data_IF_825503325880
#
_entry.id   IF_825503325880
#
_cell.length_a   1.000
_cell.length_b   1.000
_cell.length_c   1.000
_cell.angle_alpha   90.00
_cell.angle_beta   90.00
_cell.angle_gamma   90.00
#
_symmetry.space_group_name_H-M   'P 1'
#
loop_
_entity.id
_entity.type
_entity.pdbx_description
1 polymer ?
#
# COMPACT_ATOMS: atom_id res chain seq x y z
N UNK A 1 -37.57 30.19 -48.86
CA UNK A 1 -36.68 28.86 -48.97
C UNK A 1 -36.72 27.78 -48.15
N UNK A 2 -37.51 27.23 -48.58
CA UNK A 2 -37.66 25.71 -47.81
C UNK A 2 -36.95 24.54 -48.00
N UNK A 3 -36.50 24.02 -47.51
CA UNK A 3 -35.30 22.67 -47.19
C UNK A 3 -35.92 21.85 -46.81
N UNK A 4 -36.09 20.67 -47.19
CA UNK A 4 -36.81 19.06 -46.66
C UNK A 4 -36.05 18.43 -45.24
N UNK A 5 -36.50 17.86 -44.58
CA UNK A 5 -36.50 17.01 -43.65
C UNK A 5 -35.97 15.71 -44.88
N UNK A 6 -35.00 14.97 -44.38
CA UNK A 6 -35.53 13.72 -44.97
C UNK A 6 -34.53 12.51 -43.50
N UNK A 7 -35.75 11.88 -43.45
CA UNK A 7 -35.70 10.31 -42.53
C UNK A 7 -34.93 9.34 -43.11
N UNK A 8 -33.96 9.46 -43.18
CA UNK A 8 -32.88 7.86 -43.23
C UNK A 8 -33.08 6.89 -42.23
N UNK A 9 -34.25 5.87 -42.05
CA UNK A 9 -33.86 4.59 -41.21
C UNK A 9 -33.46 3.34 -42.07
N UNK A 10 -31.91 3.17 -41.22
CA UNK A 10 -30.79 2.35 -41.77
C UNK A 10 -31.19 1.09 -40.39
N UNK A 11 -32.06 0.12 -40.75
CA UNK A 11 -32.07 -0.93 -39.94
C UNK A 11 -30.43 -2.08 -40.50
N UNK A 12 -29.93 -1.32 -39.11
CA UNK A 12 -27.98 -2.57 -38.85
C UNK A 12 -28.73 -3.57 -37.82
N UNK A 13 -29.09 -4.87 -38.41
CA UNK A 13 -29.02 -6.10 -37.58
C UNK A 13 -27.79 -6.31 -37.04
N UNK A 14 -27.30 -6.22 -35.71
CA UNK A 14 -26.63 -7.37 -34.85
C UNK A 14 -26.79 -8.40 -34.34
N UNK A 15 -26.33 -9.26 -34.69
CA UNK A 15 -26.55 -10.74 -33.96
C UNK A 15 -25.61 -10.61 -33.45
N UNK A 16 -25.63 -10.48 -32.03
CA UNK A 16 -24.44 -10.60 -30.97
C UNK A 16 -25.22 -11.26 -30.26
N UNK A 17 -24.47 -12.82 -29.46
CA UNK A 17 -24.47 -14.00 -29.08
C UNK A 17 -24.92 -13.44 -27.56
N UNK A 18 -26.00 -14.13 -27.07
CA UNK A 18 -26.01 -13.68 -25.43
C UNK A 18 -25.35 -14.14 -25.04
N UNK A 19 -24.16 -14.56 -24.00
CA UNK A 19 -23.48 -15.06 -23.49
C UNK A 19 -24.48 -14.55 -22.41
N UNK A 20 -24.65 -15.88 -21.52
CA UNK A 20 -25.03 -15.94 -19.89
C UNK A 20 -23.97 -15.35 -19.37
N UNK A 21 -23.76 -14.66 -18.29
CA UNK A 21 -22.28 -14.32 -17.83
C UNK A 21 -23.36 -14.66 -16.07
N UNK A 22 -23.13 -15.90 -16.24
CA UNK A 22 -23.47 -16.57 -14.29
C UNK A 22 -22.57 -16.13 -13.28
N UNK A 23 -23.06 -14.91 -12.44
CA UNK A 23 -21.91 -14.40 -11.35
C UNK A 23 -22.07 -15.69 -10.48
N UNK A 24 -21.00 -16.80 -10.30
CA UNK A 24 -20.51 -17.62 -9.58
C UNK A 24 -20.64 -16.78 -8.40
N UNK A 25 -20.96 -17.61 -7.30
CA UNK A 25 -20.73 -17.47 -5.94
C UNK A 25 -19.21 -16.97 -5.55
N UNK A 26 -18.53 -16.28 -4.55
CA UNK A 26 -17.16 -16.26 -4.04
C UNK A 26 -17.17 -17.29 -3.02
N UNK A 27 -16.76 -18.35 -3.54
CA UNK A 27 -16.68 -19.25 -2.25
C UNK A 27 -14.91 -19.16 -1.57
N UNK A 28 -15.67 -18.88 -0.23
CA UNK A 28 -14.29 -18.59 0.97
C UNK A 28 -13.49 -18.11 0.70
N UNK A 29 -13.52 -17.13 2.09
CA UNK A 29 -12.49 -15.95 2.56
C UNK A 29 -11.35 -16.96 2.96
N UNK A 30 -10.14 -16.36 2.61
CA UNK A 30 -8.86 -16.91 3.23
C UNK A 30 -8.74 -16.34 4.30
N UNK A 31 -9.39 -17.03 5.22
CA UNK A 31 -9.11 -17.09 7.22
C UNK A 31 -7.24 -17.46 6.99
N UNK A 32 -6.33 -16.51 7.66
CA UNK A 32 -5.11 -17.21 8.30
C UNK A 32 -5.51 -18.60 8.91
N UNK A 33 -4.77 -19.93 8.26
CA UNK A 33 -4.96 -21.03 8.73
C UNK A 33 -3.29 -21.35 10.34
N UNK A 34 -4.01 -21.37 11.27
CA UNK A 34 -2.81 -21.74 11.92
C UNK A 34 -1.33 -22.98 11.20
N UNK A 35 -0.31 -22.15 11.29
CA UNK A 35 0.56 -23.57 11.26
C UNK A 35 0.84 -24.73 11.78
N UNK A 36 0.92 -25.76 11.30
CA UNK A 36 0.51 -26.92 12.07
C UNK A 36 2.50 -27.43 12.27
N UNK A 37 2.13 -27.73 13.69
CA UNK A 37 3.45 -28.20 14.60
C UNK A 37 4.12 -27.46 15.36
N UNK A 38 3.36 -26.34 15.61
CA UNK A 38 3.83 -24.85 16.92
C UNK A 38 3.67 -25.90 18.28
N UNK A 39 3.34 -26.95 18.81
CA UNK A 39 2.81 -27.58 20.15
C UNK A 39 4.52 -28.74 20.38
N UNK A 40 5.26 -28.56 19.25
CA UNK A 40 6.32 -30.30 19.61
C UNK A 40 7.39 -29.45 19.92
N UNK A 41 7.64 -28.25 19.69
CA UNK A 41 9.42 -27.73 19.98
C UNK A 41 9.67 -27.36 21.49
N UNK A 42 8.54 -26.67 22.03
CA UNK A 42 8.00 -26.40 23.29
C UNK A 42 8.48 -27.73 24.69
N UNK A 43 8.30 -28.54 24.19
CA UNK A 43 8.32 -30.19 24.92
C UNK A 43 9.93 -30.49 25.45
N UNK A 44 10.52 -29.90 24.44
CA UNK A 44 12.00 -31.33 24.72
C UNK A 44 13.09 -30.09 25.35
N UNK A 45 12.15 -28.64 25.65
CA UNK A 45 13.76 -28.51 26.04
C UNK A 45 13.60 -27.75 27.69
N UNK A 46 12.95 -29.21 28.49
CA UNK A 46 12.76 -29.18 30.13
C UNK A 46 13.65 -30.34 30.27
N UNK A 47 14.12 -31.41 30.13
CA UNK A 47 14.58 -32.78 30.13
C UNK A 47 16.52 -32.49 29.92
N UNK A 48 17.27 -31.52 30.30
CA UNK A 48 18.60 -32.06 30.22
C UNK A 48 18.91 -32.07 31.62
N UNK A 49 18.46 -32.16 33.00
CA UNK A 49 19.30 -32.73 34.28
C UNK A 49 18.89 -33.58 34.73
N UNK A 50 20.14 -33.92 34.46
CA UNK A 50 20.44 -35.44 35.67
C UNK A 50 21.10 -36.52 34.43
N UNK A 51 22.89 -36.71 35.49
CA UNK A 51 23.29 -38.27 35.57
C UNK A 51 24.07 -38.96 34.24
N UNK A 52 24.74 -39.54 33.57
CA UNK A 52 26.01 -39.42 34.33
C UNK A 52 27.16 -39.91 33.10
N UNK A 53 28.35 -39.73 33.57
CA UNK A 53 29.47 -39.87 32.61
C UNK A 53 29.23 -41.30 31.47
N UNK A 54 30.61 -41.00 30.69
CA UNK A 54 31.53 -42.12 30.60
C UNK A 54 32.18 -41.12 28.64
N UNK A 55 33.42 -41.62 28.68
CA UNK A 55 33.94 -41.11 27.61
C UNK A 55 34.17 -41.69 26.28
N UNK A 56 34.12 -40.70 25.18
CA UNK A 56 34.70 -41.43 23.93
C UNK A 56 33.94 -43.16 22.74
N UNK A 57 34.21 -42.71 21.80
CA UNK A 57 34.63 -41.39 20.21
C UNK A 57 33.83 -41.73 19.47
N UNK A 58 34.47 -40.02 18.45
CA UNK A 58 33.55 -39.80 17.66
C UNK A 58 32.15 -40.14 16.81
N UNK A 59 31.59 -39.65 16.86
CA UNK A 59 30.44 -39.72 16.23
C UNK A 59 30.43 -38.74 14.89
N UNK A 60 31.09 -39.10 14.01
CA UNK A 60 31.56 -38.24 12.60
C UNK A 60 29.59 -37.83 12.44
N UNK A 61 29.51 -36.55 12.57
CA UNK A 61 28.30 -35.72 12.06
C UNK A 61 28.45 -36.00 10.34
N UNK A 62 27.37 -36.84 10.40
CA UNK A 62 27.22 -36.57 9.03
C UNK A 62 26.10 -34.71 8.95
N UNK A 63 26.30 -34.32 8.51
CA UNK A 63 26.00 -32.55 7.99
C UNK A 63 25.13 -33.28 6.54
N UNK A 64 23.52 -33.55 7.08
CA UNK A 64 22.72 -33.55 6.14
C UNK A 64 22.94 -32.47 4.99
N UNK A 65 22.76 -33.09 4.00
CA UNK A 65 22.91 -31.72 3.06
C UNK A 65 21.55 -30.89 2.72
N UNK A 66 21.27 -30.23 3.05
CA UNK A 66 20.14 -28.92 3.20
C UNK A 66 20.68 -28.35 1.70
N UNK A 67 20.26 -29.16 0.86
CA UNK A 67 19.92 -28.77 -0.24
C UNK A 67 18.67 -27.53 -0.72
N UNK A 68 18.61 -26.49 0.84
CA UNK A 68 17.92 -25.51 0.85
C UNK A 68 18.10 -24.51 -0.52
N UNK A 69 16.94 -23.99 -0.87
CA UNK A 69 17.26 -22.51 -1.48
C UNK A 69 17.46 -21.43 -0.75
N UNK A 70 18.75 -21.71 -0.30
CA UNK A 70 19.50 -20.41 0.31
C UNK A 70 19.65 -19.19 -0.55
N UNK A 71 19.06 -17.86 -0.56
CA UNK A 71 19.59 -17.07 -1.42
C UNK A 71 20.51 -16.66 -1.51
N UNK A 72 20.95 -16.84 -2.99
CA UNK A 72 23.03 -16.82 -3.17
C UNK A 72 22.83 -15.09 -2.87
N UNK A 73 24.02 -14.92 -2.32
CA UNK A 73 24.19 -13.29 -2.02
C UNK A 73 24.99 -12.62 -3.53
N UNK A 74 24.13 -11.48 -3.54
CA UNK A 74 24.35 -10.98 -4.58
C UNK A 74 26.01 -10.87 -5.12
N UNK A 75 26.31 -11.38 -6.16
CA UNK A 75 27.82 -10.71 -7.32
C UNK A 75 28.19 -9.78 -6.57
N UNK A 76 29.69 -9.40 -6.18
CA UNK A 76 29.72 -8.30 -6.12
C UNK A 76 30.22 -7.61 -7.16
N UNK A 77 30.33 -7.78 -8.50
CA UNK A 77 30.56 -7.94 -9.87
C UNK A 77 29.62 -7.17 -10.73
N UNK A 78 28.46 -6.82 -9.99
CA UNK A 78 27.41 -6.00 -11.11
C UNK A 78 27.77 -4.79 -10.73
N UNK A 79 28.47 -4.44 -11.93
CA UNK A 79 28.64 -3.42 -12.30
C UNK A 79 27.67 -1.98 -12.26
N UNK A 80 27.69 -1.37 -10.64
CA UNK A 80 26.83 -0.40 -10.30
C UNK A 80 26.31 0.66 -11.09
N UNK A 81 25.52 -0.05 -12.18
CA UNK A 81 25.18 1.58 -13.17
C UNK A 81 25.13 2.25 -12.64
N UNK A 82 26.04 3.55 -12.18
CA UNK A 82 26.24 4.58 -11.55
C UNK A 82 24.84 5.30 -12.05
N UNK A 83 23.91 5.33 -11.24
CA UNK A 83 22.70 5.84 -11.04
C UNK A 83 22.77 7.17 -11.15
N UNK A 84 22.50 8.05 -12.11
CA UNK A 84 22.99 9.13 -12.70
C UNK A 84 21.89 9.84 -11.63
N UNK A 85 22.64 10.47 -10.53
CA UNK A 85 22.26 11.22 -9.69
C UNK A 85 21.81 12.60 -10.28
N UNK A 86 20.98 12.79 -11.17
CA UNK A 86 19.94 13.72 -11.90
C UNK A 86 20.16 14.63 -10.62
N UNK A 87 21.22 16.25 -11.02
CA UNK A 87 20.97 16.71 -9.84
C UNK A 87 19.98 17.48 -9.89
N UNK A 88 19.37 16.81 -8.11
CA UNK A 88 18.01 17.34 -8.55
C UNK A 88 17.95 19.02 -8.03
N UNK A 89 17.82 19.58 -9.21
CA UNK A 89 17.60 20.91 -9.56
C UNK A 89 16.00 21.61 -9.55
N UNK A 90 16.05 22.72 -8.87
CA UNK A 90 14.44 23.03 -9.68
C UNK A 90 14.23 23.38 -11.03
N UNK A 91 15.46 23.10 -11.79
CA UNK A 91 15.44 23.60 -13.19
C UNK A 91 15.30 22.06 -13.61
N UNK A 92 15.62 21.35 -13.22
CA UNK A 92 15.52 19.73 -13.54
C UNK A 92 14.07 19.60 -13.36
N UNK A 93 13.38 19.75 -11.96
CA UNK A 93 12.28 19.46 -12.04
C UNK A 93 11.11 20.48 -13.12
N UNK A 94 11.39 21.60 -13.44
CA UNK A 94 10.45 22.15 -14.29
C UNK A 94 10.52 21.47 -15.62
N UNK A 95 11.31 21.36 -15.96
CA UNK A 95 12.09 20.87 -17.40
C UNK A 95 11.15 19.18 -17.56
N UNK A 96 11.00 18.40 -15.89
CA UNK A 96 10.42 17.55 -15.98
C UNK A 96 8.95 17.38 -15.91
N UNK A 97 7.86 18.25 -15.21
CA UNK A 97 7.06 18.85 -15.52
C UNK A 97 6.46 19.09 -17.15
N UNK A 98 7.40 20.23 -17.55
CA UNK A 98 7.02 20.21 -19.17
C UNK A 98 6.64 19.03 -19.90
N UNK A 99 7.81 18.04 -19.41
CA UNK A 99 7.98 16.73 -20.06
C UNK A 99 6.53 15.78 -20.01
N UNK A 100 6.47 15.82 -18.41
CA UNK A 100 5.33 15.41 -17.82
C UNK A 100 3.71 15.80 -18.48
N UNK A 101 3.93 17.12 -18.69
CA UNK A 101 2.50 17.25 -19.93
C UNK A 101 1.80 17.12 -20.44
N UNK A 102 3.15 16.49 -21.24
CA UNK A 102 2.62 15.62 -22.80
C UNK A 102 1.92 14.13 -22.51
N UNK A 103 2.45 13.56 -21.29
CA UNK A 103 1.98 12.43 -21.09
C UNK A 103 0.52 12.37 -20.46
N UNK A 104 0.41 13.45 -19.15
CA UNK A 104 -0.56 14.20 -18.96
C UNK A 104 -2.18 14.59 -19.74
N UNK A 105 -1.80 14.98 -20.82
CA UNK A 105 -2.68 15.01 -22.02
C UNK A 105 -3.02 13.73 -22.44
N UNK A 106 -1.99 13.20 -22.87
CA UNK A 106 -2.18 11.66 -23.30
C UNK A 106 -3.28 10.86 -22.83
N UNK A 107 -3.16 10.90 -21.43
CA UNK A 107 -4.69 11.06 -20.48
C UNK A 107 -6.06 11.27 -20.48
N UNK A 108 -5.98 12.41 -21.46
CA UNK A 108 -7.03 13.10 -21.51
C UNK A 108 -7.23 13.96 -20.37
N UNK A 109 -6.02 14.83 -19.56
CA UNK A 109 -6.03 15.82 -18.54
C UNK A 109 -6.15 16.97 -19.25
N UNK A 110 -6.64 17.82 -19.26
CA UNK A 110 -7.12 19.11 -20.40
C UNK A 110 -6.18 20.30 -19.87
N UNK A 111 -5.32 20.63 -20.83
CA UNK A 111 -4.27 22.00 -20.44
C UNK A 111 -4.92 22.99 -19.67
N UNK A 112 -6.08 23.22 -19.03
CA UNK A 112 -6.62 24.36 -17.97
C UNK A 112 -6.19 23.24 -16.52
N UNK A 113 -6.68 22.28 -16.52
CA UNK A 113 -6.80 21.74 -15.03
C UNK A 113 -5.39 21.17 -15.03
N UNK A 114 -4.22 21.08 -15.63
CA UNK A 114 -2.89 20.56 -15.57
C UNK A 114 -2.02 22.26 -15.03
N UNK A 115 -2.53 22.96 -15.81
CA UNK A 115 -1.82 24.44 -15.47
C UNK A 115 -2.82 24.81 -13.83
N UNK A 116 -3.54 24.66 -13.62
CA UNK A 116 -4.25 24.75 -12.87
C UNK A 116 -4.01 23.95 -11.28
N UNK A 117 -3.61 22.88 -11.56
CA UNK A 117 -2.84 22.43 -10.33
C UNK A 117 -1.97 22.07 -10.13
N UNK A 118 -0.75 22.41 -11.34
CA UNK A 118 0.92 23.05 -11.46
C UNK A 118 0.95 24.38 -10.67
N UNK A 119 0.37 25.34 -10.98
CA UNK A 119 0.45 26.17 -10.73
C UNK A 119 1.61 27.19 -9.20
N UNK A 120 2.37 27.15 -9.12
CA UNK A 120 3.30 27.50 -7.95
C UNK A 120 3.75 26.44 -7.44
N UNK A 121 3.79 25.20 -8.30
CA UNK A 121 4.20 23.95 -7.59
C UNK A 121 6.28 23.97 -7.91
N UNK A 122 6.60 23.55 -6.66
CA UNK A 122 7.95 23.94 -6.84
C UNK A 122 8.59 22.17 -5.90
N UNK A 123 9.76 21.95 -6.51
CA UNK A 123 10.57 21.32 -5.87
C UNK A 123 10.74 20.61 -4.45
N UNK A 124 9.93 19.67 -3.32
CA UNK A 124 10.23 20.08 -1.96
C UNK A 124 11.14 19.08 -1.69
N UNK A 125 12.18 19.62 -1.06
CA UNK A 125 13.09 18.30 -0.23
C UNK A 125 12.54 17.52 0.88
N UNK A 126 11.83 18.34 1.46
CA UNK A 126 11.22 18.10 2.46
C UNK A 126 10.25 16.71 2.70
N UNK A 127 9.58 16.73 1.22
CA UNK A 127 9.28 15.32 0.82
C UNK A 127 9.78 14.44 0.71
N UNK A 128 10.90 14.24 0.00
CA UNK A 128 11.98 13.62 -0.03
C UNK A 128 12.76 12.78 1.47
N UNK A 129 12.87 13.99 2.25
CA UNK A 129 13.05 13.80 3.65
C UNK A 129 12.62 12.89 3.76
N UNK A 130 10.99 13.15 4.38
CA UNK A 130 10.00 12.11 4.82
C UNK A 130 9.76 11.01 4.20
N UNK A 131 10.26 10.57 2.95
CA UNK A 131 9.54 9.68 2.28
C UNK A 131 10.63 8.93 2.46
N UNK A 132 11.80 9.25 2.46
CA UNK A 132 13.27 8.21 2.85
C UNK A 132 13.38 7.56 4.83
N UNK A 133 12.41 8.31 5.73
CA UNK A 133 12.37 8.51 6.97
C UNK A 133 11.22 8.27 7.25
N UNK A 134 11.41 6.55 7.16
CA UNK A 134 9.80 5.51 7.39
C UNK A 134 10.29 5.64 8.96
N UNK A 135 9.61 6.34 9.95
CA UNK A 135 9.97 6.14 11.60
C UNK A 135 9.19 4.74 12.68
N UNK A 136 8.46 4.21 11.58
CA UNK A 136 7.38 3.07 11.87
C UNK A 136 8.05 2.10 12.54
N UNK A 137 9.09 1.49 11.16
CA UNK A 137 9.99 0.69 11.03
C UNK A 137 11.02 0.60 12.49
N UNK A 138 11.27 1.85 12.99
CA UNK A 138 12.25 2.09 14.40
C UNK A 138 11.62 2.09 15.49
N UNK A 139 9.96 2.08 15.64
CA UNK A 139 9.42 1.98 16.62
C UNK A 139 9.05 0.55 17.04
N UNK A 140 9.31 0.26 18.84
CA UNK A 140 8.91 -0.83 19.75
C UNK A 140 7.41 -1.38 19.02
N UNK A 141 6.97 -2.29 19.17
CA UNK A 141 5.33 -2.84 19.18
C UNK A 141 4.73 -2.20 20.35
N UNK A 142 5.14 -2.25 21.53
CA UNK A 142 4.84 -1.75 22.61
C UNK A 142 4.30 -0.06 22.71
N UNK A 143 5.46 0.16 21.80
CA UNK A 143 4.87 1.84 21.73
C UNK A 143 3.97 2.56 20.58
N UNK A 144 3.98 1.78 19.84
CA UNK A 144 2.93 1.76 18.58
C UNK A 144 1.15 1.39 19.02
N UNK A 145 1.27 0.63 20.36
CA UNK A 145 0.16 0.06 20.71
C UNK A 145 -0.30 0.69 21.80
N UNK A 146 0.52 1.71 22.15
CA UNK A 146 -0.02 2.51 23.50
C UNK A 146 0.00 3.84 22.60
N UNK A 147 -0.09 4.18 21.94
CA UNK A 147 -0.47 5.54 20.48
C UNK A 147 -1.98 5.10 20.23
N UNK A 148 -1.68 4.02 19.92
CA UNK A 148 -3.01 3.29 18.53
C UNK A 148 -4.37 3.63 19.78
N UNK A 149 -4.07 2.65 20.48
CA UNK A 149 -5.37 2.33 21.55
C UNK A 149 -5.36 2.88 23.05
N UNK A 150 -4.71 4.75 22.76
CA UNK A 150 -5.04 5.47 23.96
C UNK A 150 -6.40 5.77 24.19
N UNK A 151 -6.77 5.96 25.33
CA UNK A 151 -8.39 6.23 25.85
C UNK A 151 -8.95 7.40 25.28
N UNK A 152 -7.89 8.60 24.76
CA UNK A 152 -8.59 9.91 24.27
C UNK A 152 -9.08 9.21 22.92
N UNK A 153 -8.23 8.63 21.74
CA UNK A 153 -8.44 7.58 20.76
C UNK A 153 -9.65 6.83 20.74
N UNK A 154 -9.80 5.67 21.81
CA UNK A 154 -11.22 5.21 21.88
C UNK A 154 -11.96 6.09 22.35
N UNK A 155 -12.56 6.40 23.23
CA UNK A 155 -13.43 7.77 23.37
C UNK A 155 -13.75 8.65 22.47
N UNK A 156 -13.17 9.23 21.33
CA UNK A 156 -12.95 9.84 20.35
C UNK A 156 -13.95 8.78 19.17
N UNK A 157 -13.69 7.53 18.89
CA UNK A 157 -14.03 6.62 18.64
C UNK A 157 -15.67 6.24 18.37
N UNK A 158 -15.61 5.96 20.05
CA UNK A 158 -16.89 5.51 20.74
C UNK A 158 -17.98 7.14 20.12
N UNK A 159 -17.51 8.37 20.14
CA UNK A 159 -18.29 9.36 19.83
C UNK A 159 -18.50 9.58 18.74
N UNK A 160 -17.59 9.13 17.73
CA UNK A 160 -17.98 9.28 15.97
C UNK A 160 -18.75 8.22 15.64
N UNK A 161 -18.64 7.14 15.62
CA UNK A 161 -19.75 5.97 15.94
C UNK A 161 -21.10 5.95 16.24
N UNK A 162 -21.30 6.94 17.63
CA UNK A 162 -22.79 7.68 18.13
C UNK A 162 -23.23 8.38 16.63
N UNK A 163 -22.45 9.12 16.85
CA UNK A 163 -22.41 10.52 15.71
C UNK A 163 -23.00 10.14 14.34
N UNK A 164 -22.25 9.59 13.70
CA UNK A 164 -22.52 8.93 12.07
C UNK A 164 -22.86 7.56 11.69
N UNK A 165 -23.82 7.14 13.18
CA UNK A 165 -24.39 5.75 13.34
C UNK A 165 -24.91 5.14 12.34
N UNK A 166 -25.87 6.06 11.45
CA UNK A 166 -26.50 5.77 10.30
C UNK A 166 -25.96 5.33 8.96
N UNK A 167 -24.88 6.31 9.11
CA UNK A 167 -23.82 6.39 7.77
C UNK A 167 -22.92 4.95 8.43
N UNK A 168 -22.65 4.72 9.45
CA UNK A 168 -22.00 3.40 9.46
C UNK A 168 -22.82 1.90 9.65
N UNK A 169 -23.44 2.51 9.99
CA UNK A 169 -24.82 1.10 9.65
C UNK A 169 -25.03 0.56 8.23
N UNK A 170 -24.84 2.10 7.48
CA UNK A 170 -25.14 1.77 5.55
C UNK A 170 -24.00 1.10 5.07
N UNK A 171 -22.75 1.82 5.60
CA UNK A 171 -21.57 1.21 5.44
C UNK A 171 -20.93 -0.53 5.49
N UNK A 172 -21.45 -0.56 6.95
CA UNK A 172 -21.61 -2.06 7.49
C UNK A 172 -22.44 -2.95 6.61
N UNK A 173 -24.08 -2.68 6.65
CA UNK A 173 -24.75 -3.45 5.64
C UNK A 173 -24.41 -3.48 4.13
N UNK A 174 -23.94 -2.34 3.20
CA UNK A 174 -23.49 -2.79 2.02
C UNK A 174 -22.23 -3.05 1.72
N UNK A 175 -20.87 -3.42 2.75
CA UNK A 175 -19.42 -3.80 2.44
C UNK A 175 -19.38 -4.97 3.40
N UNK A 176 -20.20 -5.11 4.10
CA UNK A 176 -20.02 -6.38 5.08
C UNK A 176 -18.81 -6.23 5.86
N UNK A 177 -18.26 -4.97 6.28
CA UNK A 177 -17.13 -4.62 7.23
C UNK A 177 -17.92 -4.47 8.44
N UNK A 178 -17.76 -4.26 9.82
CA UNK A 178 -18.08 -3.87 10.85
C UNK A 178 -17.76 -2.32 10.92
N UNK A 179 -18.31 -1.41 11.83
CA UNK A 179 -18.27 -0.35 11.58
C UNK A 179 -17.00 0.09 12.57
N UNK A 180 -16.65 -1.03 13.50
CA UNK A 180 -15.53 -0.33 14.57
C UNK A 180 -14.57 -0.56 13.99
N UNK A 181 -14.09 -1.68 13.08
CA UNK A 181 -13.28 -1.98 11.64
C UNK A 181 -13.03 0.14 11.11
N UNK A 182 -13.93 0.01 10.65
CA UNK A 182 -13.93 1.34 9.75
C UNK A 182 -13.69 2.46 10.35
N UNK A 183 -14.36 2.83 10.97
CA UNK A 183 -13.86 3.55 12.69
C UNK A 183 -12.78 3.71 13.32
N UNK A 184 -11.72 2.41 13.76
CA UNK A 184 -10.48 2.69 13.77
C UNK A 184 -9.54 2.90 12.61
N UNK A 185 -9.92 2.50 11.95
CA UNK A 185 -8.75 3.03 10.11
C UNK A 185 -9.05 4.90 10.09
N UNK A 186 -10.21 5.17 10.13
CA UNK A 186 -10.49 6.70 10.05
C UNK A 186 -9.72 7.16 11.34
N UNK A 187 -9.85 6.85 12.55
CA UNK A 187 -9.24 7.58 13.72
C UNK A 187 -7.73 7.61 13.44
N UNK A 188 -7.11 6.36 13.09
CA UNK A 188 -5.37 5.99 12.62
C UNK A 188 -4.92 7.09 11.84
N UNK A 189 -5.89 6.85 10.75
CA UNK A 189 -4.92 7.80 9.55
C UNK A 189 -5.80 9.32 9.58
N UNK A 190 -6.30 9.99 10.47
CA UNK A 190 -6.76 11.30 10.52
C UNK A 190 -7.21 11.75 11.87
N UNK A 191 -7.18 10.67 13.28
CA UNK A 191 -8.39 11.32 13.54
C UNK A 191 -9.32 12.08 13.36
N UNK A 192 -9.87 11.10 13.11
CA UNK A 192 -11.56 11.63 12.51
C UNK A 192 -11.78 12.57 11.57
N UNK A 193 -10.74 12.90 10.97
CA UNK A 193 -10.96 14.26 9.56
C UNK A 193 -9.92 15.61 10.54
N UNK A 194 -9.34 15.51 11.94
CA UNK A 194 -8.82 16.71 12.32
C UNK A 194 -7.57 16.59 11.90
N UNK A 195 -6.66 15.60 11.24
CA UNK A 195 -5.39 15.51 11.07
C UNK A 195 -5.37 15.07 9.56
N UNK A 196 -5.37 15.91 8.84
CA UNK A 196 -5.65 15.20 6.94
C UNK A 196 -4.22 15.92 6.09
N UNK A 197 -3.01 16.40 7.06
CA UNK A 197 -2.15 16.58 6.40
C UNK A 197 -2.32 18.36 5.80
N UNK A 198 -0.61 19.23 5.75
CA UNK A 198 -0.77 20.44 5.10
C UNK A 198 0.33 20.93 3.84
N UNK A 199 0.56 19.47 3.57
CA UNK A 199 1.49 19.71 2.50
C UNK A 199 0.48 19.57 1.15
N UNK A 200 1.16 19.98 0.18
CA UNK A 200 0.45 20.14 -0.95
C UNK A 200 0.41 19.05 -1.95
N UNK A 201 -0.86 18.36 -1.80
CA UNK A 201 -0.39 17.13 -2.69
C UNK A 201 0.02 17.18 -4.21
N UNK A 202 -0.48 18.06 -5.03
CA UNK A 202 0.19 17.67 -6.45
C UNK A 202 1.97 18.13 -6.10
N UNK A 203 2.34 19.33 -5.68
CA UNK A 203 3.46 19.43 -5.15
C UNK A 203 4.27 18.32 -4.52
N UNK A 204 3.91 17.55 -3.82
CA UNK A 204 4.50 16.50 -2.84
C UNK A 204 4.57 15.00 -4.01
N UNK A 205 3.62 14.85 -5.15
CA UNK A 205 3.63 13.47 -5.44
C UNK A 205 4.40 13.87 -6.75
N UNK A 206 4.54 15.02 -7.24
CA UNK A 206 5.26 15.38 -8.66
C UNK A 206 6.88 15.65 -8.26
N UNK A 207 6.89 15.53 -6.88
CA UNK A 207 8.53 16.04 -6.02
C UNK A 207 8.77 14.37 -6.14
N UNK A 208 8.16 13.68 -5.19
CA UNK A 208 8.27 12.09 -5.47
C UNK A 208 8.55 11.44 -7.21
N UNK A 209 7.75 11.34 -8.05
CA UNK A 209 7.71 11.14 -8.72
C UNK A 209 9.18 11.35 -9.92
N UNK A 210 9.97 12.62 -9.78
CA UNK A 210 10.55 13.62 -9.77
C UNK A 210 11.96 12.45 -9.20
N UNK A 211 11.60 12.56 -8.14
CA UNK A 211 13.36 11.93 -7.04
C UNK A 211 13.05 10.71 -7.64
N UNK A 212 12.41 9.62 -8.34
CA UNK A 212 12.39 8.54 -9.01
C UNK A 212 12.55 7.13 -8.02
N UNK A 213 13.13 7.29 -6.38
CA UNK A 213 12.86 6.22 -5.62
C UNK A 213 11.79 5.13 -5.65
N UNK A 214 10.34 5.38 -6.22
CA UNK A 214 9.15 4.38 -5.86
C UNK A 214 8.55 4.17 -7.88
N UNK A 215 9.50 4.98 -8.83
CA UNK A 215 9.12 4.62 -9.93
C UNK A 215 10.08 3.44 -10.99
#
# INVERSE_FOLDING_TARGET
MRYHKFFGAGVGVVLGLAGQVEARAVESSLRPEQRPGGLAVAAQAVQAVQSTGQVAPEATVTLASLSGTRPVLRPSDLDVESVVQTRVSHQGFANWINGFRSRARAQGISNRTFDAAFRGVQYDPSVVKKDRNQSEFKKEIWEYLDFAVSTSRVRNGTKVLRQYRNTFDRIEAHFGVEKEVVAAIWGMESAYGERRGREPLIQSIATLAYDGRRG
#
